data_IF_038773874001
#
_entry.id   IF_038773874001
#
_cell.length_a   1.000
_cell.length_b   1.000
_cell.length_c   1.000
_cell.angle_alpha   90.00
_cell.angle_beta   90.00
_cell.angle_gamma   90.00
#
_symmetry.space_group_name_H-M   'P 1'
#
loop_
_entity.id
_entity.type
_entity.pdbx_description
1 polymer ?
#
# COMPACT_ATOMS: atom_id res chain seq x y z
N UNK A 1 -18.22 1.36 -12.19
CA UNK A 1 -16.94 1.12 -12.27
C UNK A 1 -16.84 2.56 -13.18
N UNK A 2 -16.05 3.59 -13.14
CA UNK A 2 -16.20 4.86 -13.82
C UNK A 2 -14.66 4.74 -14.86
N UNK A 3 -14.64 5.62 -15.20
CA UNK A 3 -13.18 6.19 -16.37
C UNK A 3 -12.21 6.46 -15.38
N UNK A 4 -12.71 7.31 -14.75
CA UNK A 4 -11.91 8.35 -13.61
C UNK A 4 -12.62 8.94 -12.11
N UNK A 5 -11.70 9.45 -11.19
CA UNK A 5 -12.74 9.88 -10.09
C UNK A 5 -13.32 11.13 -10.49
N UNK A 6 -13.55 11.64 -11.57
CA UNK A 6 -14.16 13.06 -11.59
C UNK A 6 -15.36 12.58 -12.92
N UNK A 7 -15.25 11.36 -13.49
CA UNK A 7 -16.11 11.18 -14.42
C UNK A 7 -17.18 10.54 -13.98
N UNK A 8 -18.31 10.80 -14.56
CA UNK A 8 -20.15 10.25 -14.52
C UNK A 8 -19.96 8.53 -15.21
N UNK A 9 -19.02 8.93 -15.94
CA UNK A 9 -19.12 7.49 -17.28
C UNK A 9 -18.66 6.39 -16.08
N UNK A 10 -20.01 5.52 -16.52
CA UNK A 10 -19.88 4.13 -15.56
C UNK A 10 -19.78 3.25 -16.83
N UNK A 11 -18.50 2.71 -16.87
CA UNK A 11 -17.70 1.74 -17.65
C UNK A 11 -18.58 0.26 -17.60
N UNK A 12 -19.01 -0.26 -16.28
CA UNK A 12 -19.36 -1.41 -15.93
C UNK A 12 -20.25 -1.35 -14.51
N UNK A 13 -21.05 -2.43 -13.97
CA UNK A 13 -21.77 -2.72 -13.28
C UNK A 13 -21.03 -4.23 -12.67
N UNK A 14 -20.34 -3.70 -11.27
CA UNK A 14 -19.24 -5.41 -10.56
C UNK A 14 -20.95 -5.79 -9.69
N UNK A 15 -21.23 -7.22 -10.10
CA UNK A 15 -22.23 -7.71 -8.86
C UNK A 15 -21.38 -7.88 -7.42
N UNK A 16 -22.60 -8.02 -6.55
CA UNK A 16 -22.41 -8.18 -5.31
C UNK A 16 -21.49 -9.48 -4.85
N UNK A 17 -20.59 -9.59 -4.06
CA UNK A 17 -20.01 -11.11 -3.94
C UNK A 17 -19.05 -11.58 -4.63
N UNK A 18 -18.88 -10.80 -5.73
CA UNK A 18 -17.79 -11.29 -7.10
C UNK A 18 -16.08 -10.98 -6.61
N UNK A 19 -15.30 -11.73 -6.87
CA UNK A 19 -13.42 -11.54 -6.20
C UNK A 19 -13.56 -10.53 -7.56
N UNK A 20 -12.09 -10.15 -7.28
CA UNK A 20 -11.66 -8.30 -7.61
C UNK A 20 -10.06 -8.38 -7.61
N UNK A 21 -9.50 -7.76 -8.19
CA UNK A 21 -8.16 -7.60 -8.34
C UNK A 21 -7.96 -5.75 -7.44
N UNK A 22 -7.55 -5.51 -6.43
CA UNK A 22 -7.42 -4.10 -6.21
C UNK A 22 -5.68 -3.85 -6.58
N UNK A 23 -5.82 -3.31 -7.10
CA UNK A 23 -5.21 -2.20 -7.54
C UNK A 23 -3.89 -1.80 -6.66
N UNK A 24 -2.81 -2.14 -6.57
CA UNK A 24 -1.41 -2.04 -5.37
C UNK A 24 -0.90 -0.31 -4.78
N UNK A 25 -1.56 0.41 -6.72
CA UNK A 25 -1.27 2.07 -7.02
C UNK A 25 -1.98 2.67 -5.73
N UNK A 26 -1.65 4.04 -6.06
CA UNK A 26 -1.97 5.03 -4.72
C UNK A 26 -3.69 5.47 -5.22
N UNK A 27 -4.48 4.80 -4.25
CA UNK A 27 -5.87 4.79 -3.97
C UNK A 27 -6.22 6.46 -4.19
N UNK A 28 -7.62 6.69 -4.22
CA UNK A 28 -7.76 8.24 -4.05
C UNK A 28 -9.36 8.05 -3.30
N UNK A 29 -8.54 8.30 -1.52
CA UNK A 29 -9.88 8.23 -0.56
C UNK A 29 -10.90 7.70 -1.12
N UNK A 30 -11.92 8.32 -1.49
CA UNK A 30 -13.07 6.96 -1.55
C UNK A 30 -13.19 6.35 -2.52
N UNK A 31 -12.55 6.47 -3.62
CA UNK A 31 -11.84 5.89 -4.85
C UNK A 31 -11.32 5.09 -4.64
N UNK A 32 -11.68 3.37 -5.43
CA UNK A 32 -10.38 2.36 -5.45
C UNK A 32 -10.22 1.81 -6.35
N UNK A 33 -9.21 1.97 -7.37
CA UNK A 33 -8.77 1.14 -8.64
C UNK A 33 -8.92 -0.35 -8.39
N UNK A 34 -10.50 -0.73 -9.09
CA UNK A 34 -10.32 -2.44 -9.44
C UNK A 34 -10.15 -2.91 -10.82
N UNK A 35 -10.15 -4.37 -11.01
CA UNK A 35 -9.63 -4.95 -12.42
C UNK A 35 -10.87 -6.50 -11.84
N UNK A 36 -11.52 -6.53 -12.70
CA UNK A 36 -12.86 -7.11 -12.98
C UNK A 36 -12.96 -8.00 -14.20
N UNK A 37 -12.42 -9.43 -14.61
CA UNK A 37 -12.31 -9.75 -16.19
C UNK A 37 -11.32 -8.83 -17.05
N UNK A 38 -12.29 -8.24 -18.07
CA UNK A 38 -11.33 -7.33 -18.58
C UNK A 38 -11.50 -5.90 -18.21
N UNK A 39 -12.49 -5.51 -17.31
CA UNK A 39 -12.41 -4.30 -17.09
C UNK A 39 -11.50 -4.03 -16.19
N UNK A 40 -11.40 -2.57 -15.95
CA UNK A 40 -10.62 -1.92 -15.01
C UNK A 40 -10.96 -0.32 -14.67
N UNK A 41 -11.02 0.15 -13.35
CA UNK A 41 -11.94 1.48 -13.61
C UNK A 41 -11.58 1.79 -11.72
N UNK A 42 -12.41 3.13 -11.44
CA UNK A 42 -12.52 3.73 -10.77
C UNK A 42 -13.99 2.92 -10.07
N UNK A 43 -14.08 2.37 -8.74
CA UNK A 43 -14.98 1.99 -8.03
C UNK A 43 -15.53 3.19 -6.74
N UNK A 44 -16.39 3.51 -6.52
CA UNK A 44 -16.78 4.70 -5.58
C UNK A 44 -17.14 3.89 -4.03
N UNK A 45 -16.35 3.99 -3.27
CA UNK A 45 -16.52 3.75 -1.52
C UNK A 45 -17.26 2.05 -1.82
N UNK A 46 -16.24 1.42 -2.58
CA UNK A 46 -16.59 -0.35 -2.37
C UNK A 46 -16.33 -0.70 -0.76
N UNK A 47 -17.33 -1.44 -0.64
CA UNK A 47 -17.81 -2.44 0.30
C UNK A 47 -17.00 -3.90 -0.02
N UNK A 48 -15.43 -4.25 0.71
CA UNK A 48 -14.98 -5.71 -0.32
C UNK A 48 -14.33 -6.24 1.50
N UNK A 49 -13.97 -6.97 1.59
CA UNK A 49 -13.10 -8.02 2.71
C UNK A 49 -11.72 -8.53 1.80
N UNK A 50 -10.84 -8.62 2.41
CA UNK A 50 -9.44 -8.84 1.66
C UNK A 50 -9.05 -10.45 1.91
N UNK A 51 -8.87 -11.38 1.28
CA UNK A 51 -8.08 -12.33 2.12
C UNK A 51 -6.77 -12.40 1.49
N UNK A 52 -5.75 -12.03 2.76
CA UNK A 52 -4.72 -12.07 2.60
C UNK A 52 -3.88 -12.81 3.53
N UNK A 53 -3.93 -14.03 2.75
CA UNK A 53 -2.58 -15.02 3.89
C UNK A 53 -1.10 -14.55 4.03
N UNK A 54 -1.24 -13.37 3.46
CA UNK A 54 0.03 -12.47 3.76
C UNK A 54 0.44 -12.24 4.93
N UNK A 55 0.74 -12.14 5.66
CA UNK A 55 1.47 -11.58 7.37
C UNK A 55 1.73 -9.95 6.56
N UNK A 56 0.62 -8.64 6.54
CA UNK A 56 1.13 -7.85 6.54
C UNK A 56 1.71 -7.65 8.01
N UNK A 57 3.14 -7.34 8.40
CA UNK A 57 3.88 -6.81 9.32
C UNK A 57 3.38 -5.16 9.60
N UNK A 58 2.58 -5.03 9.53
CA UNK A 58 1.67 -3.86 10.04
C UNK A 58 0.33 -4.03 10.99
N UNK A 59 0.45 -3.86 12.26
CA UNK A 59 -0.83 -4.31 13.47
C UNK A 59 -2.25 -4.27 13.07
N UNK A 60 -2.54 -4.92 13.53
CA UNK A 60 -4.28 -5.35 13.47
C UNK A 60 -4.74 -4.28 14.44
N UNK A 61 -5.08 -3.40 13.71
CA UNK A 61 -6.37 -2.37 14.78
C UNK A 61 -7.95 -2.85 13.83
N UNK A 62 -8.78 -3.31 14.02
CA UNK A 62 -9.90 -3.46 13.61
C UNK A 62 -10.64 -1.79 14.23
N UNK A 63 -11.41 -1.54 13.04
CA UNK A 63 -11.97 -0.38 13.60
C UNK A 63 -11.89 1.46 13.36
N UNK A 64 -12.87 2.32 12.78
CA UNK A 64 -12.84 3.36 12.90
C UNK A 64 -11.71 4.44 12.34
N UNK A 65 -11.98 5.38 11.49
CA UNK A 65 -11.64 6.45 10.80
C UNK A 65 -10.82 7.33 11.49
N UNK A 66 -9.46 7.60 10.97
CA UNK A 66 -8.63 8.57 12.12
C UNK A 66 -8.44 9.13 10.73
N UNK A 67 -7.95 10.60 10.57
CA UNK A 67 -7.28 11.55 9.80
C UNK A 67 -6.20 11.69 10.20
N UNK A 68 -4.86 10.98 10.41
CA UNK A 68 -3.99 11.61 10.50
C UNK A 68 -2.87 12.35 9.47
N UNK A 69 -3.08 13.42 9.00
CA UNK A 69 -2.49 14.47 7.87
C UNK A 69 -1.12 14.63 9.09
N UNK A 70 0.31 14.39 8.77
CA UNK A 70 1.35 15.08 9.05
C UNK A 70 2.07 14.91 7.48
N UNK A 71 2.20 16.34 7.02
CA UNK A 71 3.56 17.10 6.81
C UNK A 71 4.46 17.12 7.67
N UNK A 72 5.89 16.93 7.53
CA UNK A 72 6.67 16.91 8.71
C UNK A 72 8.07 16.49 7.90
N UNK A 73 8.51 17.19 7.30
CA UNK A 73 9.84 17.70 7.12
C UNK A 73 10.68 18.10 8.06
N UNK A 74 11.47 17.45 8.73
CA UNK A 74 12.51 17.78 9.93
C UNK A 74 13.71 16.67 9.94
N UNK A 75 14.85 17.43 9.21
CA UNK A 75 16.48 16.55 10.20
C UNK A 75 16.51 16.60 11.20
N UNK A 76 16.98 15.75 11.66
CA UNK A 76 18.04 15.26 13.06
C UNK A 76 19.09 14.16 12.70
N UNK A 77 19.48 14.63 13.03
CA UNK A 77 21.43 13.87 12.82
C UNK A 77 21.00 12.74 13.86
N UNK A 78 20.80 11.84 14.05
CA UNK A 78 21.43 10.75 15.18
C UNK A 78 20.01 9.35 14.30
N UNK A 79 19.98 8.74 13.57
CA UNK A 79 19.10 8.06 12.71
C UNK A 79 19.70 6.91 12.37
N UNK A 80 18.64 6.08 12.68
CA UNK A 80 18.68 4.45 11.94
C UNK A 80 18.60 4.61 10.18
N UNK A 81 19.55 3.41 10.37
CA UNK A 81 19.97 3.22 8.64
C UNK A 81 19.51 1.77 7.68
N UNK A 82 18.43 2.41 6.57
CA UNK A 82 17.72 1.19 6.04
C UNK A 82 18.93 0.92 4.92
N UNK A 83 18.77 -0.55 5.11
CA UNK A 83 19.87 -1.11 4.31
C UNK A 83 19.07 -2.30 3.52
N UNK A 84 19.21 -2.29 2.13
CA UNK A 84 18.32 -3.05 1.04
C UNK A 84 18.89 -4.30 1.16
N UNK A 85 18.04 -5.34 0.57
CA UNK A 85 18.98 -7.08 0.34
C UNK A 85 19.61 -7.11 -1.10
N UNK A 86 20.23 -8.00 -0.70
CA UNK A 86 21.17 -8.09 -1.80
C UNK A 86 21.55 -9.68 -1.65
N UNK A 87 22.21 -9.72 -3.05
CA UNK A 87 23.01 -11.42 -2.97
C UNK A 87 24.14 -11.46 -2.83
N UNK A 88 24.85 -12.72 -1.99
CA UNK A 88 26.33 -12.52 -1.72
C UNK A 88 26.88 -12.93 -2.65
N UNK A 89 28.59 -13.18 -2.75
CA UNK A 89 29.27 -14.14 -3.85
C UNK A 89 29.32 -15.84 -3.83
N UNK A 90 28.71 -15.48 -2.83
CA UNK A 90 28.32 -17.63 -2.16
C UNK A 90 26.85 -17.86 -2.90
N UNK A 91 26.20 -16.90 -3.39
CA UNK A 91 24.82 -16.65 -3.56
C UNK A 91 24.08 -16.83 -2.99
N UNK A 92 24.28 -16.81 -1.55
CA UNK A 92 23.27 -16.45 -0.53
C UNK A 92 22.44 -15.39 0.01
N UNK A 93 21.11 -15.27 0.07
CA UNK A 93 20.62 -13.78 0.00
C UNK A 93 20.55 -13.50 1.37
N UNK A 94 20.89 -11.83 1.28
CA UNK A 94 20.60 -11.11 2.35
C UNK A 94 18.88 -10.26 2.59
N UNK A 95 18.69 -10.60 3.61
CA UNK A 95 17.22 -9.90 3.65
C UNK A 95 17.68 -8.45 3.73
N UNK A 96 16.57 -7.35 3.40
CA UNK A 96 16.43 -6.17 3.84
C UNK A 96 16.27 -6.00 5.64
N UNK A 97 17.13 -4.95 5.91
CA UNK A 97 17.25 -4.82 7.35
C UNK A 97 17.60 -3.26 7.75
N UNK A 98 17.41 -2.93 9.06
CA UNK A 98 17.76 -1.76 9.52
C UNK A 98 18.91 -1.60 10.76
N UNK A 99 19.62 -1.22 10.30
CA UNK A 99 20.64 -0.61 11.97
C UNK A 99 21.14 0.22 11.88
N UNK A 100 21.70 0.54 12.95
CA UNK A 100 22.00 2.04 13.92
C UNK A 100 22.87 2.73 12.69
N UNK A 101 23.10 3.62 12.99
CA UNK A 101 23.94 5.16 12.25
C UNK A 101 24.86 5.22 12.78
N UNK A 102 26.38 4.82 12.16
CA UNK A 102 27.57 4.85 12.81
C UNK A 102 27.68 6.52 13.76
N UNK A 103 28.09 6.14 14.62
CA UNK A 103 28.35 6.69 16.15
C UNK A 103 29.66 7.69 15.50
N UNK A 104 29.72 8.88 15.27
CA UNK A 104 30.96 9.91 15.38
C UNK A 104 32.03 9.09 16.68
N UNK A 105 32.89 8.98 16.48
CA UNK A 105 33.90 8.73 17.88
C UNK A 105 34.78 10.20 18.36
N UNK A 106 34.11 10.64 19.45
CA UNK A 106 35.54 11.80 19.70
C UNK A 106 36.77 11.63 19.62
#
# INVERSE_FOLDING_TARGET
MYTSTDSIDLITTVPKNTEVFLSSGSNKKKYKRIKWGNYSGWTYNPAFTTYSNYVSSKGSSSGTSAYHYSSGRSTSSSGSVSVKGHYRKNGSYVRPHTRSAPSRRK
#
